data_IF_733320998075
#
_entry.id   IF_733320998075
#
_cell.length_a   1.000
_cell.length_b   1.000
_cell.length_c   1.000
_cell.angle_alpha   90.00
_cell.angle_beta   90.00
_cell.angle_gamma   90.00
#
_symmetry.space_group_name_H-M   'P 1'
#
loop_
_entity.id
_entity.type
_entity.pdbx_description
1 polymer ?
#
# COMPACT_ATOMS: atom_id res chain seq x y z
N UNK A 1 1.13 4.72 -7.56
CA UNK A 1 1.80 6.11 -6.90
C UNK A 1 2.93 5.02 -6.44
N UNK A 2 4.29 5.74 -6.31
CA UNK A 2 5.13 4.93 -5.47
C UNK A 2 5.31 5.32 -3.98
N UNK A 3 5.33 4.37 -3.27
CA UNK A 3 5.42 5.20 -2.01
C UNK A 3 6.69 5.03 -1.73
N UNK A 4 7.40 6.16 -1.34
CA UNK A 4 9.06 5.89 -1.04
C UNK A 4 9.16 5.33 0.31
N UNK A 5 10.15 4.46 -0.17
CA UNK A 5 10.70 3.59 0.41
C UNK A 5 11.78 3.84 1.29
N UNK A 6 11.19 4.70 2.50
CA UNK A 6 12.04 5.30 4.08
C UNK A 6 12.29 4.07 4.37
N UNK A 7 13.79 3.34 3.89
CA UNK A 7 14.83 2.33 4.29
C UNK A 7 14.94 2.85 5.87
N UNK A 8 14.41 2.22 6.88
CA UNK A 8 14.80 2.40 8.23
C UNK A 8 15.14 0.28 8.37
N UNK A 9 16.11 0.13 8.97
CA UNK A 9 16.59 -0.90 9.05
C UNK A 9 15.72 -2.04 9.93
N UNK A 10 16.04 -2.99 9.50
CA UNK A 10 15.65 -4.78 9.98
C UNK A 10 15.85 -4.40 11.64
N UNK A 11 15.21 -4.33 12.24
CA UNK A 11 15.53 -4.54 13.93
C UNK A 11 16.64 -5.95 13.89
N UNK A 12 17.44 -5.83 14.16
CA UNK A 12 18.31 -6.99 14.49
C UNK A 12 18.12 -7.14 15.55
N UNK A 13 17.78 -8.24 16.34
CA UNK A 13 18.00 -9.19 17.67
C UNK A 13 19.03 -8.78 17.97
N UNK A 14 19.90 -8.22 18.37
CA UNK A 14 20.90 -8.18 19.25
C UNK A 14 21.08 -7.45 20.83
N UNK A 15 20.99 -8.54 21.53
CA UNK A 15 20.73 -8.49 23.40
C UNK A 15 22.41 -7.51 23.32
N UNK A 16 22.04 -5.77 24.06
CA UNK A 16 22.84 -5.73 25.32
C UNK A 16 21.90 -4.41 25.24
N UNK A 17 21.52 -3.93 25.84
CA UNK A 17 20.86 -2.63 26.47
C UNK A 17 21.63 -2.05 27.73
N UNK A 18 22.89 -1.44 28.07
CA UNK A 18 23.08 -0.62 29.03
C UNK A 18 22.33 -0.21 30.19
N UNK A 19 22.27 -0.98 30.97
CA UNK A 19 21.56 -0.09 32.10
C UNK A 19 22.10 1.48 32.69
N UNK A 20 21.45 2.67 32.22
CA UNK A 20 21.72 3.46 33.03
C UNK A 20 20.97 4.24 34.08
N UNK A 21 21.06 3.84 35.11
CA UNK A 21 20.11 4.47 36.68
C UNK A 21 20.49 5.48 36.71
N UNK A 22 19.23 6.57 36.66
CA UNK A 22 19.46 7.81 37.63
C UNK A 22 18.08 7.91 38.16
N UNK A 23 17.72 7.37 39.50
CA UNK A 23 16.63 8.31 40.47
C UNK A 23 15.77 9.47 39.76
N UNK A 24 14.84 9.82 39.35
CA UNK A 24 13.90 11.02 39.57
C UNK A 24 12.67 10.67 39.60
N UNK A 25 11.57 11.33 41.00
CA UNK A 25 10.60 10.88 41.64
C UNK A 25 9.61 11.60 40.14
N UNK A 26 8.54 10.78 39.84
CA UNK A 26 7.74 11.05 39.37
C UNK A 26 5.94 11.00 40.06
N UNK A 27 5.93 12.13 40.39
CA UNK A 27 4.99 12.48 41.15
C UNK A 27 3.53 12.22 40.46
N UNK A 28 2.61 11.55 40.98
CA UNK A 28 1.16 11.39 40.37
C UNK A 28 0.42 12.31 40.28
N UNK A 29 -0.08 12.22 38.87
CA UNK A 29 -1.76 13.48 38.50
C UNK A 29 -0.89 14.86 37.84
N UNK A 30 -1.35 14.60 36.43
CA UNK A 30 -2.07 15.90 35.89
C UNK A 30 -2.83 15.26 34.08
N UNK A 31 -3.56 14.80 34.40
CA UNK A 31 -4.48 14.75 32.70
C UNK A 31 -4.72 15.39 31.97
N UNK A 32 -3.69 16.42 31.55
CA UNK A 32 -3.92 17.22 30.83
C UNK A 32 -4.00 16.70 29.30
N UNK A 33 -4.90 17.48 28.42
CA UNK A 33 -5.05 16.64 27.07
C UNK A 33 -3.93 17.12 25.88
N UNK A 34 -3.18 17.68 25.99
CA UNK A 34 -1.87 18.90 25.83
C UNK A 34 -0.70 18.46 26.31
N UNK A 35 -0.37 17.53 26.77
CA UNK A 35 1.33 17.49 27.05
C UNK A 35 2.16 17.47 26.22
N UNK A 36 2.34 18.31 25.54
CA UNK A 36 3.67 18.50 24.62
C UNK A 36 4.77 18.00 25.28
N UNK A 37 5.02 16.64 25.06
CA UNK A 37 6.31 15.79 25.47
C UNK A 37 7.45 16.09 24.82
N UNK A 38 8.58 16.78 25.72
CA UNK A 38 9.83 16.98 24.92
C UNK A 38 10.81 16.12 25.11
N UNK A 39 11.37 15.63 24.18
CA UNK A 39 12.49 14.48 24.19
C UNK A 39 13.62 14.96 25.18
N UNK A 40 14.38 14.14 25.79
CA UNK A 40 15.71 14.20 26.38
C UNK A 40 16.79 15.26 25.48
N UNK A 41 16.53 15.06 24.32
CA UNK A 41 17.29 16.17 23.41
C UNK A 41 17.04 17.81 23.41
N UNK A 42 15.90 17.84 24.01
CA UNK A 42 15.18 19.62 24.32
C UNK A 42 14.10 19.53 22.94
N UNK A 43 14.12 19.03 21.89
CA UNK A 43 13.33 18.76 20.85
C UNK A 43 11.93 17.88 20.92
N UNK A 44 10.70 18.31 20.39
CA UNK A 44 9.66 18.03 20.17
C UNK A 44 9.32 16.58 19.75
N UNK A 45 8.47 16.28 20.97
CA UNK A 45 7.98 14.57 20.46
C UNK A 45 7.02 14.54 19.25
N UNK A 46 6.91 14.09 18.12
CA UNK A 46 5.38 13.44 17.67
C UNK A 46 5.13 12.05 17.29
N UNK A 47 4.18 11.68 17.74
CA UNK A 47 3.34 10.21 17.63
C UNK A 47 3.29 9.67 15.90
N UNK A 48 3.75 9.07 15.93
CA UNK A 48 3.82 7.96 14.83
C UNK A 48 2.89 7.24 14.29
N UNK A 49 2.64 6.27 13.26
CA UNK A 49 2.15 5.11 13.57
C UNK A 49 2.92 3.80 12.74
N UNK A 50 2.85 2.81 13.48
CA UNK A 50 4.20 1.82 12.79
C UNK A 50 3.02 1.13 11.76
N UNK A 51 4.00 0.65 10.79
CA UNK A 51 3.40 -0.03 9.25
C UNK A 51 3.94 -1.15 9.36
N UNK A 52 4.49 -1.91 9.87
CA UNK A 52 5.51 -3.27 10.45
C UNK A 52 4.16 -4.32 10.22
N UNK A 53 4.41 -5.69 10.10
CA UNK A 53 3.69 -6.60 10.52
C UNK A 53 4.03 -6.96 11.79
N UNK A 54 4.50 -7.11 12.60
CA UNK A 54 4.46 -7.06 14.53
C UNK A 54 3.77 -6.02 14.73
N UNK A 55 3.62 -4.46 14.27
CA UNK A 55 2.97 -3.76 15.37
C UNK A 55 2.07 -2.34 14.00
N UNK A 56 1.07 -3.23 12.75
CA UNK A 56 0.84 -2.55 12.27
C UNK A 56 -0.74 -1.65 12.84
N UNK A 57 -0.69 -0.40 12.60
CA UNK A 57 -1.35 0.56 13.18
C UNK A 57 -1.23 0.92 14.43
N UNK A 58 -0.04 0.37 15.06
CA UNK A 58 0.15 0.75 16.87
C UNK A 58 1.07 2.15 16.70
N UNK A 59 0.59 3.10 17.96
CA UNK A 59 1.37 4.70 17.60
C UNK A 59 2.60 4.32 18.68
N UNK A 60 3.39 4.58 18.17
CA UNK A 60 4.89 5.20 19.15
C UNK A 60 5.03 7.16 18.96
N UNK A 61 5.78 7.14 20.24
CA UNK A 61 5.77 8.54 19.89
C UNK A 61 7.73 8.34 20.37
N UNK A 62 7.97 9.57 18.92
CA UNK A 62 9.47 9.59 18.30
C UNK A 62 9.62 11.04 18.73
N UNK A 63 11.11 11.44 18.71
CA UNK A 63 12.01 12.55 18.43
C UNK A 63 11.03 12.88 16.76
N UNK A 64 11.20 14.31 17.12
CA UNK A 64 10.80 15.15 15.69
C UNK A 64 12.00 14.85 15.16
N UNK A 65 13.00 15.34 15.94
CA UNK A 65 14.36 14.82 15.52
C UNK A 65 14.59 16.71 14.44
N UNK A 66 15.87 17.41 14.41
CA UNK A 66 16.11 18.47 13.95
C UNK A 66 17.64 18.50 12.88
N UNK A 67 17.46 18.70 11.98
CA UNK A 67 18.99 18.85 11.11
C UNK A 67 19.47 17.17 11.10
N UNK A 68 18.12 17.22 10.73
CA UNK A 68 19.11 15.29 10.76
C UNK A 68 19.73 14.54 11.76
N UNK A 69 19.91 15.29 13.06
CA UNK A 69 20.06 14.54 14.23
C UNK A 69 18.80 13.82 14.69
N UNK A 70 18.68 12.09 15.26
CA UNK A 70 17.51 11.71 15.95
C UNK A 70 18.20 11.56 17.35
N UNK A 71 17.59 11.83 18.60
CA UNK A 71 17.60 11.67 19.50
C UNK A 71 17.77 9.87 19.98
N UNK A 72 17.30 9.14 18.75
CA UNK A 72 17.00 7.32 19.42
C UNK A 72 15.78 7.48 20.00
N UNK A 73 14.93 8.43 20.94
CA UNK A 73 14.01 8.09 21.65
C UNK A 73 12.58 7.37 21.11
N UNK A 74 12.39 6.51 21.87
CA UNK A 74 11.00 5.84 21.43
C UNK A 74 10.49 5.38 22.30
N UNK A 75 8.46 5.45 21.91
CA UNK A 75 7.94 5.10 23.41
C UNK A 75 6.65 4.66 23.08
N UNK A 76 5.84 3.16 22.85
CA UNK A 76 5.17 3.09 22.63
C UNK A 76 3.49 3.96 23.21
N UNK A 77 2.73 4.66 22.63
CA UNK A 77 1.61 5.11 22.81
C UNK A 77 0.93 4.00 23.01
N UNK A 78 0.15 3.20 22.25
CA UNK A 78 -0.87 2.32 22.48
C UNK A 78 -0.22 1.23 23.30
N UNK A 79 -0.97 0.10 23.62
CA UNK A 79 -0.73 -0.74 24.35
C UNK A 79 -0.07 -2.01 23.16
N UNK A 80 0.47 -2.51 23.93
CA UNK A 80 0.79 -4.34 22.92
C UNK A 80 -0.65 -4.85 22.13
N UNK A 81 -0.44 -5.31 20.80
CA UNK A 81 -1.24 -5.34 20.18
C UNK A 81 -1.58 -7.10 20.83
N UNK A 82 -2.97 -7.52 20.93
CA UNK A 82 -2.77 -9.10 21.11
C UNK A 82 -2.38 -10.10 20.11
N UNK A 83 -1.96 -10.93 20.47
CA UNK A 83 -1.50 -11.99 19.81
C UNK A 83 -1.72 -12.34 18.66
N UNK A 84 -3.21 -12.82 18.86
CA UNK A 84 -4.18 -12.86 17.71
C UNK A 84 -4.24 -11.93 16.55
N UNK A 85 -4.50 -10.42 17.26
CA UNK A 85 -4.27 -9.64 16.04
C UNK A 85 -3.00 -9.87 14.88
N UNK A 86 -2.04 -9.62 15.45
CA UNK A 86 -0.45 -9.82 15.20
C UNK A 86 -0.41 -11.22 13.94
N UNK A 87 -1.57 -11.85 14.34
CA UNK A 87 -1.45 -13.11 13.42
C UNK A 87 -1.85 -13.03 12.02
N UNK A 88 -3.06 -12.31 12.48
CA UNK A 88 -4.74 -12.47 11.90
C UNK A 88 -3.93 -11.15 10.54
N UNK A 89 -4.04 -9.92 11.42
CA UNK A 89 -4.02 -8.43 10.43
C UNK A 89 -3.13 -9.01 9.60
N UNK A 90 -1.93 -9.64 9.64
CA UNK A 90 -0.72 -9.36 8.11
C UNK A 90 -1.37 -10.69 7.41
N UNK A 91 -1.98 -11.92 7.86
CA UNK A 91 -2.84 -12.71 6.82
C UNK A 91 -3.71 -11.88 5.72
N UNK A 92 -4.69 -11.30 6.57
CA UNK A 92 -5.49 -10.56 5.63
C UNK A 92 -5.05 -9.73 4.78
N UNK A 93 -4.10 -9.03 5.41
CA UNK A 93 -3.68 -7.53 4.27
C UNK A 93 -3.39 -8.53 3.14
N UNK A 94 -2.89 -9.62 2.90
CA UNK A 94 -2.48 -10.29 2.28
C UNK A 94 -2.99 -10.67 1.26
N UNK A 95 -4.18 -11.30 2.26
CA UNK A 95 -5.30 -12.00 0.98
C UNK A 95 -5.88 -10.57 0.11
N UNK A 96 -5.85 -9.72 0.80
CA UNK A 96 -6.38 -8.46 0.10
C UNK A 96 -6.01 -7.73 -1.22
N UNK A 97 -4.78 -8.00 -0.66
CA UNK A 97 -3.66 -7.78 -2.00
C UNK A 97 -3.81 -8.54 -2.78
N UNK A 98 -3.50 -10.13 -2.82
CA UNK A 98 -3.68 -10.88 -3.86
C UNK A 98 -5.03 -10.58 -4.43
N UNK A 99 -6.16 -10.50 -3.82
CA UNK A 99 -7.78 -10.44 -4.90
C UNK A 99 -7.65 -9.05 -5.74
N UNK A 100 -7.05 -8.23 -5.18
CA UNK A 100 -7.08 -7.01 -6.31
C UNK A 100 -5.83 -7.16 -7.43
N UNK A 101 -4.83 -8.57 -6.88
CA UNK A 101 -4.07 -8.67 -8.14
C UNK A 101 -5.07 -9.55 -8.97
N UNK A 102 -5.70 -10.48 -8.61
CA UNK A 102 -6.73 -11.54 -9.07
C UNK A 102 -8.01 -10.68 -9.98
N UNK A 103 -8.01 -9.56 -9.34
CA UNK A 103 -9.02 -8.51 -10.14
C UNK A 103 -8.92 -8.08 -11.28
N UNK A 104 -7.22 -7.06 -11.04
CA UNK A 104 -6.34 -6.48 -12.11
C UNK A 104 -6.28 -7.65 -13.21
N UNK A 105 -5.72 -8.86 -13.08
CA UNK A 105 -5.63 -10.39 -13.76
C UNK A 105 -6.87 -10.28 -15.34
N UNK A 106 -8.04 -10.41 -14.01
CA UNK A 106 -9.50 -10.76 -14.75
C UNK A 106 -9.62 -9.36 -15.78
N UNK A 107 -9.99 -8.44 -15.55
CA UNK A 107 -10.13 -7.14 -16.06
C UNK A 107 -9.21 -6.54 -17.49
N UNK A 108 -7.74 -7.11 -17.00
CA UNK A 108 -6.84 -7.35 -18.31
C UNK A 108 -7.47 -8.11 -19.51
N UNK A 109 -7.56 -10.02 -18.79
CA UNK A 109 -8.23 -10.64 -19.72
C UNK A 109 -8.91 -10.03 -20.52
N UNK A 110 -10.51 -9.88 -19.91
CA UNK A 110 -11.62 -8.99 -20.38
C UNK A 110 -11.12 -7.95 -21.35
N UNK A 111 -10.24 -6.99 -21.25
CA UNK A 111 -9.99 -6.29 -22.44
C UNK A 111 -9.08 -6.69 -23.14
N UNK A 112 -8.88 -7.65 -23.34
CA UNK A 112 -7.84 -8.45 -24.27
C UNK A 112 -8.94 -9.33 -25.11
N UNK A 113 -10.10 -9.70 -24.89
CA UNK A 113 -10.91 -10.21 -25.33
C UNK A 113 -11.91 -9.94 -25.89
N UNK A 114 -12.34 -8.70 -25.29
CA UNK A 114 -13.05 -7.38 -26.32
C UNK A 114 -12.67 -6.61 -26.98
N UNK A 115 -11.19 -6.28 -26.66
CA UNK A 115 -10.69 -6.13 -28.01
C UNK A 115 -10.40 -7.11 -29.27
N UNK A 116 -9.99 -8.06 -29.18
CA UNK A 116 -10.08 -9.29 -29.98
C UNK A 116 -11.63 -9.70 -30.56
N UNK A 117 -12.80 -9.19 -29.41
CA UNK A 117 -13.98 -9.54 -30.39
C UNK A 117 -14.39 -8.19 -31.13
N UNK A 118 -13.66 -6.92 -30.74
CA UNK A 118 -13.94 -5.54 -31.61
C UNK A 118 -13.42 -5.76 -33.24
N UNK A 119 -11.89 -6.58 -33.42
CA UNK A 119 -11.26 -6.87 -34.18
C UNK A 119 -11.64 -7.87 -35.22
N UNK A 120 -12.26 -8.76 -34.49
CA UNK A 120 -13.13 -9.69 -35.56
C UNK A 120 -14.26 -9.35 -35.62
N UNK A 121 -15.03 -8.83 -34.89
CA UNK A 121 -16.08 -7.74 -35.27
C UNK A 121 -16.01 -7.13 -36.84
N UNK A 122 -14.64 -5.94 -36.62
CA UNK A 122 -14.20 -5.03 -37.71
C UNK A 122 -13.75 -5.77 -39.05
N UNK A 123 -13.20 -6.86 -38.85
CA UNK A 123 -12.73 -7.84 -40.09
C UNK A 123 -13.96 -8.81 -40.71
N UNK A 124 -14.95 -9.24 -40.45
CA UNK A 124 -15.85 -9.61 -40.61
C UNK A 124 -16.89 -8.97 -41.38
N UNK A 125 -17.31 -7.40 -40.45
CA UNK A 125 -17.56 -6.52 -41.70
C UNK A 125 -17.17 -5.99 -43.00
N UNK A 126 -15.83 -6.09 -42.77
CA UNK A 126 -14.99 -5.73 -44.41
C UNK A 126 -15.23 -6.22 -45.29
N UNK A 127 -15.25 -7.96 -44.10
CA UNK A 127 -15.22 -8.93 -45.43
C UNK A 127 -16.76 -9.25 -46.26
N UNK A 128 -17.23 -8.95 -45.49
CA UNK A 128 -19.24 -8.43 -45.62
C UNK A 128 -19.07 -7.69 -47.28
N UNK A 129 -18.45 -6.33 -46.56
CA UNK A 129 -18.41 -5.27 -47.78
C UNK A 129 -17.69 -5.67 -48.96
N UNK A 130 -16.62 -5.99 -48.91
CA UNK A 130 -15.79 -6.36 -50.04
C UNK A 130 -17.17 -7.54 -51.04
N UNK A 131 -16.81 -8.43 -50.21
CA UNK A 131 -17.86 -9.66 -51.10
C UNK A 131 -18.85 -9.00 -51.48
N UNK A 132 -20.07 -8.91 -50.99
CA UNK A 132 -21.24 -7.90 -51.51
C UNK A 132 -20.91 -6.83 -52.38
N UNK A 133 -20.17 -5.83 -52.49
CA UNK A 133 -19.43 -5.33 -53.46
C UNK A 133 -19.11 -5.68 -54.70
N UNK A 134 -17.99 -6.86 -54.48
CA UNK A 134 -17.85 -7.65 -55.79
C UNK A 134 -19.31 -8.69 -56.93
N UNK A 135 -19.80 -9.22 -55.56
CA UNK A 135 -21.18 -9.71 -55.99
C UNK A 135 -22.05 -8.63 -57.07
N UNK A 136 -21.88 -7.33 -56.39
CA UNK A 136 -22.95 -6.10 -57.17
C UNK A 136 -22.53 -6.14 -58.46
N UNK A 137 -20.91 -6.23 -58.40
CA UNK A 137 -19.96 -5.37 -59.90
C UNK A 137 -20.30 -6.75 -60.56
N UNK A 138 -20.48 -8.15 -60.14
CA UNK A 138 -20.52 -9.14 -60.87
C UNK A 138 -22.03 -9.53 -62.05
N UNK A 139 -22.82 -8.94 -60.74
CA UNK A 139 -24.47 -9.32 -61.23
C UNK A 139 -24.92 -8.06 -62.30
N UNK A 140 -24.21 -6.58 -61.96
CA UNK A 140 -24.14 -5.38 -63.08
C UNK A 140 -23.63 -5.97 -64.20
N UNK A 141 -22.52 -6.28 -64.18
CA UNK A 141 -21.92 -6.78 -65.57
C UNK A 141 -22.34 -7.84 -66.49
N UNK A 142 -22.92 -9.03 -65.40
CA UNK A 142 -24.03 -9.65 -66.52
C UNK A 142 -25.57 -8.98 -67.35
N UNK A 143 -26.04 -8.37 -66.51
CA UNK A 143 -26.99 -7.73 -66.97
C UNK A 143 -26.94 -6.66 -67.71
N UNK A 144 -25.79 -6.09 -67.81
CA UNK A 144 -25.33 -5.42 -69.13
C UNK A 144 -24.84 -6.21 -70.52
N UNK A 145 -24.90 -7.44 -70.58
CA UNK A 145 -24.55 -8.30 -71.47
C UNK A 145 -25.68 -8.90 -72.23
#
# INVERSE_FOLDING_TARGET
MPVDNGSWSEETDTSSIPRSTTFGNQSRGSSSPFVMRICICGNETVVRTSWTNNNPGRRFRACAGYNGSYCGSFEWVDPPMCRRARDVIPGLLRCIKQYEIEEQHARAREGRLEASKRRFRMLLRLVLIVWGSSLLVMALAVCCC
#
